data_IF_167489307128
#
_entry.id   IF_167489307128
#
_cell.length_a   1.000
_cell.length_b   1.000
_cell.length_c   1.000
_cell.angle_alpha   90.00
_cell.angle_beta   90.00
_cell.angle_gamma   90.00
#
_symmetry.space_group_name_H-M   'P 1'
#
loop_
_entity.id
_entity.type
_entity.pdbx_description
1 polymer ?
#
# COMPACT_ATOMS: atom_id res chain seq x y z
N UNK A 1 9.79 -3.03 18.48
CA UNK A 1 10.23 -1.89 19.14
C UNK A 1 11.01 -0.88 18.08
N UNK A 2 12.02 -1.81 17.31
CA UNK A 2 12.47 -1.21 16.40
C UNK A 2 11.80 -1.29 14.93
N UNK A 3 10.83 -1.63 14.88
CA UNK A 3 9.56 -1.66 13.89
C UNK A 3 8.75 0.05 14.03
N UNK A 4 8.62 0.15 15.19
CA UNK A 4 7.84 1.63 15.55
C UNK A 4 9.10 2.24 15.48
N UNK A 5 9.64 2.48 15.72
CA UNK A 5 10.87 3.39 15.72
C UNK A 5 11.50 4.00 14.16
N UNK A 6 11.87 2.82 13.49
CA UNK A 6 11.56 2.78 12.03
C UNK A 6 10.86 3.73 11.15
N UNK A 7 9.66 3.68 11.53
CA UNK A 7 7.92 3.76 11.05
C UNK A 7 7.84 5.60 11.27
N UNK A 8 8.88 6.06 11.73
CA UNK A 8 9.00 7.02 12.06
C UNK A 8 10.14 8.16 11.59
N UNK A 9 10.84 7.40 10.58
CA UNK A 9 12.12 8.56 10.16
C UNK A 9 11.18 8.58 8.86
N UNK A 10 11.50 10.31 8.96
CA UNK A 10 10.88 11.09 7.64
C UNK A 10 10.97 10.79 6.31
N UNK A 11 12.26 9.13 6.20
CA UNK A 11 12.80 9.47 5.08
C UNK A 11 11.76 7.92 4.29
N UNK A 12 11.47 7.39 5.22
CA UNK A 12 10.54 6.19 5.13
C UNK A 12 8.94 6.10 4.77
N UNK A 13 8.18 7.26 5.08
CA UNK A 13 7.52 7.88 3.96
C UNK A 13 7.40 8.61 2.45
N UNK A 14 6.66 7.86 2.02
CA UNK A 14 6.23 8.50 0.53
C UNK A 14 4.65 8.41 0.17
N UNK A 15 4.35 9.66 -0.11
CA UNK A 15 2.84 9.95 -0.42
C UNK A 15 2.81 9.50 -1.95
N UNK A 16 1.62 8.91 -2.02
CA UNK A 16 1.88 8.54 -3.46
C UNK A 16 0.10 9.13 -4.02
N UNK A 17 0.76 9.64 -5.22
CA UNK A 17 -0.27 10.31 -6.35
C UNK A 17 -1.27 9.76 -6.50
N UNK A 18 -2.73 10.53 -7.10
CA UNK A 18 -3.59 9.97 -7.65
C UNK A 18 -3.03 8.99 -8.50
N UNK A 19 -2.63 9.37 -9.77
CA UNK A 19 -2.33 8.35 -10.50
C UNK A 19 -1.65 7.20 -10.80
N UNK A 20 -0.83 6.94 -9.41
CA UNK A 20 -0.83 5.54 -8.85
C UNK A 20 -1.53 4.64 -7.72
N UNK A 21 -2.55 5.68 -7.25
CA UNK A 21 -3.79 4.51 -7.18
C UNK A 21 -5.20 4.59 -7.91
N UNK A 22 -5.50 5.38 -9.14
CA UNK A 22 -6.69 5.28 -9.63
C UNK A 22 -6.52 3.54 -10.12
N UNK A 23 -5.41 2.58 -10.66
CA UNK A 23 -5.64 1.23 -11.58
C UNK A 23 -6.24 0.52 -10.47
N UNK A 24 -5.61 0.41 -9.42
CA UNK A 24 -6.72 -0.44 -8.48
C UNK A 24 -7.93 -0.26 -8.35
N UNK A 25 -8.83 1.03 -8.55
CA UNK A 25 -9.96 1.27 -8.47
C UNK A 25 -10.73 -0.10 -8.70
N UNK A 26 -10.02 -0.30 -10.43
CA UNK A 26 -11.29 -0.76 -11.45
C UNK A 26 -11.67 -2.39 -10.56
N UNK A 27 -10.57 -2.59 -9.91
CA UNK A 27 -10.39 -4.06 -8.80
C UNK A 27 -11.40 -4.45 -7.38
N UNK A 28 -11.26 -2.79 -7.29
CA UNK A 28 -12.60 -3.41 -5.98
C UNK A 28 -13.83 -2.98 -6.41
N UNK A 29 -14.55 -3.91 -5.84
CA UNK A 29 -16.42 -4.22 -6.09
C UNK A 29 -16.77 -3.03 -4.95
N UNK A 30 -18.04 -2.41 -5.68
CA UNK A 30 -18.69 -1.15 -5.48
C UNK A 30 -18.81 -0.92 -3.75
N UNK A 31 -19.25 0.47 -3.38
CA UNK A 31 -19.75 0.18 -1.99
C UNK A 31 -19.10 -0.26 -0.69
N UNK A 32 -17.81 -0.58 -1.07
CA UNK A 32 -16.75 -1.49 -0.36
C UNK A 32 -16.18 -0.91 0.96
N UNK A 33 -15.75 -1.45 1.85
CA UNK A 33 -15.02 -0.36 3.34
C UNK A 33 -13.78 -1.22 3.29
N UNK A 34 -12.78 0.00 2.95
CA UNK A 34 -11.71 -0.34 2.75
C UNK A 34 -10.59 0.34 3.61
N UNK A 35 -9.64 -0.60 4.47
CA UNK A 35 -8.97 0.42 5.67
C UNK A 35 -7.66 0.55 4.85
N UNK A 36 -7.30 1.88 5.08
CA UNK A 36 -6.01 2.73 5.14
C UNK A 36 -5.16 2.71 6.34
N UNK A 37 -4.31 1.82 6.25
CA UNK A 37 -3.64 1.54 7.63
C UNK A 37 -2.55 2.33 7.88
N UNK A 38 -1.59 3.11 6.62
CA UNK A 38 -0.33 4.00 6.98
C UNK A 38 -1.26 5.59 6.81
N UNK A 39 -2.26 5.79 6.35
CA UNK A 39 -2.81 6.95 5.94
C UNK A 39 -3.50 8.05 6.67
N UNK A 40 -3.56 9.20 6.89
CA UNK A 40 -4.11 9.96 7.28
C UNK A 40 -5.49 10.31 6.38
N UNK A 41 -6.34 11.87 6.99
CA UNK A 41 -7.56 12.08 6.32
C UNK A 41 -7.20 12.99 5.21
N UNK A 42 -5.89 13.47 5.36
CA UNK A 42 -5.04 14.05 3.88
C UNK A 42 -4.69 13.24 2.49
N UNK A 43 -4.53 11.89 3.03
CA UNK A 43 -3.94 11.33 2.23
C UNK A 43 -4.77 11.16 1.13
N UNK A 44 -4.12 11.05 -0.28
CA UNK A 44 -5.09 10.70 -1.34
C UNK A 44 -5.28 9.21 -1.99
N UNK A 45 -5.23 8.19 -0.88
CA UNK A 45 -5.93 6.86 -1.19
C UNK A 45 -6.99 6.95 -0.27
N UNK A 46 -7.65 7.69 1.03
CA UNK A 46 -8.63 8.27 1.33
C UNK A 46 -9.46 8.85 0.28
N UNK A 47 -9.23 9.76 -0.57
CA UNK A 47 -9.61 11.16 -1.18
C UNK A 47 -10.18 9.99 -1.78
N UNK A 48 -9.64 9.60 -2.96
CA UNK A 48 -9.90 8.59 -4.28
C UNK A 48 -10.56 7.28 -3.53
N UNK A 49 -10.68 6.84 -3.18
CA UNK A 49 -11.48 5.53 -2.46
C UNK A 49 -12.91 6.35 -1.91
N UNK A 50 -12.69 7.84 -0.85
CA UNK A 50 -14.27 8.07 -1.01
C UNK A 50 -14.85 8.70 -2.48
N UNK A 51 -14.36 9.07 -3.36
CA UNK A 51 -14.93 9.96 -4.37
C UNK A 51 -14.67 8.73 -5.77
N UNK A 52 -14.89 7.68 -5.03
CA UNK A 52 -15.15 6.09 -5.83
C UNK A 52 -16.48 6.00 -5.25
N UNK A 53 -17.25 6.22 -4.24
CA UNK A 53 -18.46 5.98 -3.42
C UNK A 53 -17.76 4.68 -2.59
N UNK A 54 -16.93 4.62 -2.12
CA UNK A 54 -16.53 3.67 -1.06
C UNK A 54 -16.12 4.30 0.28
N UNK A 55 -16.76 3.30 1.80
CA UNK A 55 -16.56 3.63 2.80
C UNK A 55 -14.85 3.85 3.08
N UNK A 56 -13.96 4.51 3.77
CA UNK A 56 -12.58 4.64 4.08
C UNK A 56 -12.33 4.53 5.78
N UNK A 57 -11.84 3.65 6.27
CA UNK A 57 -11.10 3.57 7.26
C UNK A 57 -9.54 3.69 7.77
N UNK A 58 -9.50 5.47 7.91
CA UNK A 58 -7.72 5.31 8.29
C UNK A 58 -7.07 5.29 9.10
N UNK A 59 -6.08 5.28 9.35
CA UNK A 59 -5.48 4.85 10.36
C UNK A 59 -3.83 5.39 10.11
N UNK A 60 -3.16 6.14 11.19
CA UNK A 60 -1.74 6.22 11.11
C UNK A 60 -0.89 6.17 12.24
N UNK A 61 0.19 6.22 12.74
CA UNK A 61 0.90 5.68 13.43
C UNK A 61 1.43 7.24 14.49
N UNK A 62 0.91 8.43 13.50
CA UNK A 62 1.40 9.88 14.17
C UNK A 62 0.10 10.05 15.02
N UNK A 63 -0.77 9.25 14.85
CA UNK A 63 -2.73 9.57 16.15
C UNK A 63 -2.52 7.85 16.81
N UNK A 64 -1.30 7.80 16.90
CA UNK A 64 -1.39 6.27 17.96
C UNK A 64 -1.73 5.09 17.61
N UNK A 65 -1.99 5.07 16.19
CA UNK A 65 -2.88 4.04 15.67
C UNK A 65 -1.74 3.44 15.01
N UNK A 66 -0.75 1.93 15.39
CA UNK A 66 -0.06 1.43 14.93
C UNK A 66 -0.85 -0.31 14.47
N UNK A 67 -0.07 -0.45 13.08
CA UNK A 67 -0.73 -1.23 12.57
C UNK A 67 -0.62 -2.66 13.09
N UNK A 68 0.34 -2.67 13.60
CA UNK A 68 1.11 -3.93 14.32
C UNK A 68 0.54 -4.45 15.50
N UNK A 69 -0.11 -3.42 16.03
CA UNK A 69 -1.09 -3.74 17.41
C UNK A 69 -2.10 -3.45 17.62
N UNK A 70 -2.85 -2.69 16.03
CA UNK A 70 -4.45 -2.53 16.22
C UNK A 70 -5.09 -3.86 16.30
N UNK A 71 -5.97 -4.08 16.22
CA UNK A 71 -7.49 -5.40 15.45
C UNK A 71 -7.67 -4.65 14.90
N UNK A 72 -7.84 -5.23 13.27
CA UNK A 72 -8.33 -4.78 12.51
C UNK A 72 -9.39 -4.28 12.04
N UNK A 73 -10.02 -3.80 11.62
CA UNK A 73 -11.71 -2.63 11.76
C UNK A 73 -12.41 -4.03 10.96
N UNK A 74 -13.63 -4.09 10.83
CA UNK A 74 -14.48 -5.17 9.74
C UNK A 74 -14.47 -4.18 8.66
N UNK A 75 -13.67 -5.17 7.76
CA UNK A 75 -13.62 -3.95 6.02
C UNK A 75 -13.48 -5.20 5.36
N UNK A 76 -13.65 -4.85 3.68
CA UNK A 76 -13.50 -5.70 2.39
C UNK A 76 -12.04 -5.39 1.94
N UNK A 77 -11.49 -4.57 1.80
CA UNK A 77 -9.69 -4.33 1.51
C UNK A 77 -8.80 -4.09 2.40
N UNK A 78 -8.09 -4.27 2.46
CA UNK A 78 -7.00 -3.60 2.98
C UNK A 78 -5.58 -2.96 2.13
N UNK A 79 -5.96 -2.13 1.48
CA UNK A 79 -5.27 -0.66 0.60
C UNK A 79 -4.54 0.38 1.27
N UNK A 80 -3.41 0.10 1.01
CA UNK A 80 -2.09 1.81 1.01
C UNK A 80 -0.62 1.35 0.56
N UNK A 81 0.02 2.56 0.82
CA UNK A 81 1.60 2.50 0.54
C UNK A 81 2.51 2.04 2.11
N UNK A 82 3.02 1.30 2.89
CA UNK A 82 3.25 1.09 3.82
C UNK A 82 4.82 1.61 3.89
N UNK A 83 5.64 2.05 5.40
CA UNK A 83 6.76 2.73 5.07
C UNK A 83 7.61 1.30 4.56
N UNK A 84 8.34 1.64 3.62
CA UNK A 84 9.18 0.97 2.76
C UNK A 84 10.24 -0.11 3.32
N UNK A 85 10.78 0.33 4.56
CA UNK A 85 11.68 0.21 5.44
C UNK A 85 10.61 -1.62 6.27
N UNK A 86 9.53 -1.57 6.69
CA UNK A 86 8.94 -2.27 7.02
C UNK A 86 8.25 -3.08 6.05
N UNK A 87 7.97 -3.03 4.49
CA UNK A 87 7.51 -3.78 3.57
C UNK A 87 6.87 -5.18 4.40
N UNK A 88 8.12 -5.80 4.34
CA UNK A 88 8.05 -7.18 4.77
C UNK A 88 6.94 -7.38 5.74
N UNK A 89 7.61 -6.87 6.86
CA UNK A 89 6.70 -7.31 8.08
C UNK A 89 5.12 -7.02 7.89
N UNK A 90 4.70 -5.89 6.95
CA UNK A 90 3.30 -5.58 6.70
C UNK A 90 2.92 -6.49 6.13
N UNK A 91 3.42 -7.21 5.06
CA UNK A 91 3.04 -8.08 4.00
C UNK A 91 2.65 -9.91 5.30
N UNK A 92 3.85 -9.61 5.85
CA UNK A 92 3.62 -11.07 6.77
C UNK A 92 2.39 -10.66 7.49
N UNK A 93 2.14 -9.83 8.39
CA UNK A 93 1.24 -9.90 9.07
C UNK A 93 -0.53 -9.72 7.99
N UNK A 94 -0.36 -8.87 6.89
CA UNK A 94 -1.84 -8.66 5.80
C UNK A 94 -1.72 -10.36 5.55
N UNK A 95 -0.85 -11.52 5.37
CA UNK A 95 -1.34 -13.02 4.82
C UNK A 95 -1.63 -13.41 6.00
N UNK A 96 -1.37 -13.20 7.31
CA UNK A 96 -2.17 -13.94 8.24
C UNK A 96 -3.20 -13.00 8.65
N UNK A 97 -3.64 -12.38 8.15
CA UNK A 97 -5.30 -11.59 8.33
C UNK A 97 -6.48 -12.21 7.77
N UNK A 98 -5.90 -12.78 5.91
CA UNK A 98 -6.71 -13.09 5.36
C UNK A 98 -7.71 -12.26 4.83
N UNK A 99 -7.54 -11.36 5.10
CA UNK A 99 -8.19 -10.03 4.42
C UNK A 99 -7.70 -9.48 2.92
N UNK A 100 -8.47 -9.52 2.10
CA UNK A 100 -8.11 -8.75 0.19
C UNK A 100 -7.27 -7.61 0.54
N UNK A 101 -6.44 -7.48 0.12
CA UNK A 101 -5.22 -6.54 -0.12
C UNK A 101 -4.50 -6.06 -0.86
N UNK A 102 -4.09 -4.81 -1.30
CA UNK A 102 -2.80 -4.02 -2.12
C UNK A 102 -2.56 -3.19 -1.38
N UNK A 103 -0.71 -3.61 -1.90
CA UNK A 103 0.14 -2.61 -1.02
C UNK A 103 0.93 -1.87 -1.88
N UNK A 104 0.74 -0.77 -2.08
CA UNK A 104 2.03 -0.32 -3.17
C UNK A 104 3.48 -0.87 -2.53
N UNK A 105 4.38 -1.08 -2.98
CA UNK A 105 5.91 -1.40 -2.38
C UNK A 105 7.01 -1.18 -3.45
N UNK A 106 7.87 -0.90 -3.00
CA UNK A 106 9.36 -0.82 -3.54
C UNK A 106 9.76 -2.06 -4.32
N UNK A 107 10.12 -2.38 -5.18
CA UNK A 107 10.92 -3.86 -5.96
C UNK A 107 12.08 -4.20 -5.51
N UNK A 108 12.55 -2.93 -4.83
CA UNK A 108 14.26 -3.26 -4.46
C UNK A 108 14.08 -4.39 -3.41
N UNK A 109 14.97 -5.25 -3.77
CA UNK A 109 14.78 -6.33 -2.31
C UNK A 109 13.65 -7.46 -2.37
N UNK A 110 12.28 -7.01 -2.96
CA UNK A 110 11.15 -7.33 -2.16
C UNK A 110 11.23 -8.58 -2.50
N UNK A 111 12.08 -9.22 -3.53
CA UNK A 111 11.81 -11.19 -4.26
C UNK A 111 13.80 -11.96 -3.85
N UNK A 112 14.61 -10.93 -3.02
CA UNK A 112 15.28 -10.98 -2.22
C UNK A 112 15.43 -11.63 -1.32
N UNK A 113 16.14 -12.45 -0.49
CA UNK A 113 16.07 -13.12 0.80
C UNK A 113 15.44 -14.65 0.83
N UNK A 114 15.43 -15.38 1.83
CA UNK A 114 15.23 -16.23 2.08
C UNK A 114 13.89 -16.31 2.81
N UNK A 115 14.06 -15.35 3.87
CA UNK A 115 12.87 -14.80 4.49
C UNK A 115 11.51 -14.76 3.41
N UNK A 116 11.39 -13.69 2.45
CA UNK A 116 10.39 -13.40 1.58
C UNK A 116 10.27 -13.88 0.68
N UNK A 117 11.15 -14.76 0.23
CA UNK A 117 11.10 -16.32 -0.88
C UNK A 117 9.93 -17.23 -0.06
N UNK A 118 10.08 -17.37 1.06
CA UNK A 118 9.34 -18.23 1.94
C UNK A 118 7.78 -17.64 2.09
N UNK A 119 7.88 -16.21 2.55
CA UNK A 119 6.71 -15.72 2.57
C UNK A 119 5.69 -15.97 1.28
N UNK A 120 6.30 -15.55 0.29
CA UNK A 120 5.71 -15.39 -1.32
C UNK A 120 5.43 -16.97 -1.68
N UNK A 121 6.30 -18.22 -1.05
CA UNK A 121 6.34 -19.33 -1.82
C UNK A 121 4.38 -20.17 -0.98
N UNK A 122 4.91 -19.56 0.03
CA UNK A 122 3.79 -20.35 1.30
C UNK A 122 2.23 -19.57 1.04
N UNK A 123 2.75 -18.59 0.31
CA UNK A 123 0.94 -17.83 0.29
C UNK A 123 0.80 -17.34 -1.20
N UNK A 124 -0.95 -17.63 -1.17
CA UNK A 124 -1.39 -17.32 -2.80
C UNK A 124 -1.32 -15.13 -2.76
N UNK A 125 -0.90 -14.51 -4.11
CA UNK A 125 -0.25 -13.35 -4.27
C UNK A 125 -0.92 -13.20 -5.68
N UNK A 126 -0.74 -11.95 -6.19
CA UNK A 126 -1.29 -11.36 -7.17
C UNK A 126 -0.07 -10.02 -6.98
N UNK A 127 0.43 -9.58 -8.44
CA UNK A 127 0.81 -8.16 -8.61
C UNK A 127 0.21 -7.80 -9.92
N UNK A 128 0.24 -6.74 -9.39
CA UNK A 128 0.22 -5.02 -10.50
C UNK A 128 1.16 -4.41 -11.15
N UNK A 129 1.67 -5.14 -12.12
CA UNK A 129 2.87 -4.05 -12.94
C UNK A 129 3.15 -2.80 -13.81
N UNK A 130 3.51 -2.03 -12.92
CA UNK A 130 2.69 -0.56 -13.18
C UNK A 130 4.07 0.05 -14.74
N UNK A 131 3.43 0.43 -15.40
CA UNK A 131 4.54 0.62 -16.88
C UNK A 131 5.79 1.70 -16.86
N UNK A 132 5.30 2.68 -15.56
CA UNK A 132 6.28 3.68 -14.78
C UNK A 132 6.46 3.97 -13.63
N UNK A 133 7.65 4.57 -13.36
CA UNK A 133 7.70 4.79 -11.51
C UNK A 133 6.89 5.99 -11.62
N UNK A 134 6.83 5.43 -10.28
CA UNK A 134 6.09 6.76 -9.46
C UNK A 134 6.66 7.57 -8.75
N UNK A 135 6.35 8.95 -9.05
CA UNK A 135 6.88 10.06 -8.51
C UNK A 135 6.17 10.77 -7.42
N UNK A 136 6.92 10.32 -6.09
CA UNK A 136 5.94 10.13 -4.65
C UNK A 136 6.15 11.88 -4.40
N UNK A 137 5.44 12.50 -3.72
CA UNK A 137 5.30 13.67 -2.68
C UNK A 137 6.01 13.56 -1.22
N UNK A 138 6.18 14.63 -0.95
CA UNK A 138 6.90 14.89 0.01
C UNK A 138 5.92 15.35 1.08
N UNK A 139 4.95 15.94 0.66
CA UNK A 139 3.96 16.52 1.36
C UNK A 139 2.50 16.95 0.77
N UNK A 140 1.66 16.48 1.11
CA UNK A 140 0.46 16.72 0.36
C UNK A 140 -0.49 18.02 -0.21
N UNK A 141 0.12 19.24 0.99
CA UNK A 141 -0.31 20.71 0.73
C UNK A 141 0.68 21.21 -0.62
N UNK A 142 1.67 20.95 -1.34
CA UNK A 142 2.14 21.55 -2.54
C UNK A 142 2.46 20.59 -3.62
N UNK A 143 1.73 19.12 -3.53
CA UNK A 143 1.50 17.95 -4.46
C UNK A 143 3.14 18.06 -5.29
N UNK A 144 4.37 18.35 -5.00
CA UNK A 144 5.16 18.48 -5.95
C UNK A 144 5.71 16.97 -5.66
N UNK A 145 6.19 16.66 -6.84
CA UNK A 145 7.35 15.43 -6.65
C UNK A 145 8.33 15.42 -5.91
N UNK A 146 8.70 15.00 -5.26
CA UNK A 146 10.29 15.13 -4.63
C UNK A 146 11.35 14.50 -5.33
N UNK A 147 12.02 13.08 -5.12
CA UNK A 147 12.69 12.71 -5.75
C UNK A 147 12.31 11.33 -6.50
N UNK A 148 12.52 10.90 -7.60
CA UNK A 148 12.09 10.52 -7.85
C UNK A 148 12.75 8.89 -7.74
N UNK A 149 12.34 8.09 -6.76
CA UNK A 149 12.95 6.84 -5.93
C UNK A 149 13.78 6.28 -7.31
N UNK A 150 15.02 5.77 -6.87
CA UNK A 150 15.75 5.04 -7.83
C UNK A 150 15.52 3.25 -7.80
N UNK A 151 14.23 3.14 -7.96
CA UNK A 151 13.05 2.07 -8.05
C UNK A 151 11.82 1.99 -8.69
N UNK A 152 11.46 0.48 -9.16
CA UNK A 152 9.45 0.54 -9.77
C UNK A 152 9.32 0.58 -8.09
N UNK A 153 7.61 0.92 -9.03
CA UNK A 153 6.79 0.45 -7.73
C UNK A 153 5.75 -0.53 -8.37
N UNK A 154 5.67 -1.80 -7.23
CA UNK A 154 4.38 -2.26 -7.70
C UNK A 154 3.38 -2.45 -6.98
N UNK A 155 1.98 -2.69 -6.93
CA UNK A 155 1.45 -3.21 -6.19
C UNK A 155 1.28 -5.08 -5.62
N UNK A 156 1.97 -5.29 -4.78
CA UNK A 156 1.41 -6.82 -4.11
C UNK A 156 -0.12 -6.60 -3.31
N UNK A 157 -0.89 -8.03 -3.90
CA UNK A 157 -2.17 -7.95 -3.69
C UNK A 157 -2.53 -9.30 -3.41
N UNK A 158 -3.82 -9.53 -2.74
CA UNK A 158 -4.12 -11.00 -2.14
C UNK A 158 -5.44 -10.80 -2.46
N UNK A 159 -6.37 -11.67 -3.44
CA UNK A 159 -8.06 -11.69 -3.47
C UNK A 159 -8.51 -10.60 -3.80
N UNK A 160 -7.35 -9.51 -5.04
CA UNK A 160 -8.02 -9.05 -5.83
C UNK A 160 -8.17 -8.97 -6.97
N UNK A 161 -7.41 -9.42 -7.86
CA UNK A 161 -6.82 -9.45 -9.65
C UNK A 161 -7.31 -10.48 -10.14
N UNK A 162 -7.62 -10.34 -11.14
CA UNK A 162 -7.96 -11.75 -11.86
C UNK A 162 -6.83 -12.43 -11.72
N UNK A 163 -5.68 -12.24 -12.00
CA UNK A 163 -4.90 -13.65 -11.93
C UNK A 163 -3.36 -13.21 -11.15
N UNK A 164 -2.95 -13.85 -11.77
CA UNK A 164 -1.76 -13.66 -10.92
C UNK A 164 -0.64 -12.28 -10.77
N UNK A 165 -0.45 -11.77 -12.24
CA UNK A 165 0.20 -10.68 -12.83
C UNK A 165 -0.75 -9.79 -13.60
N UNK A 166 -1.08 -8.62 -13.19
CA UNK A 166 -1.63 -7.86 -14.46
C UNK A 166 -0.75 -6.48 -14.79
N UNK A 167 -0.55 -6.34 -15.70
CA UNK A 167 0.03 -5.02 -16.03
C UNK A 167 -0.99 -3.50 -16.34
N UNK A 168 -0.13 -2.41 -15.57
CA UNK A 168 -1.77 -1.02 -15.54
C UNK A 168 -0.29 -0.41 -15.58
N UNK A 169 -1.28 0.60 -16.45
CA UNK A 169 -0.60 1.74 -17.33
C UNK A 169 -0.81 3.25 -16.39
N UNK A 170 0.54 4.10 -16.02
CA UNK A 170 -0.19 5.15 -14.92
C UNK A 170 0.66 6.40 -15.82
N UNK A 171 -0.50 7.10 -15.80
CA UNK A 171 -0.95 8.86 -16.55
C UNK A 171 -0.54 10.02 -15.79
N UNK A 172 0.59 10.25 -15.38
CA UNK A 172 1.69 11.37 -14.85
C UNK A 172 0.60 12.43 -15.42
#
# INVERSE_FOLDING_TARGET
MIVAEVAKSKNDEFYTPSYAIKPILKYIEPNSVIWCPFDTKESLYVKEFENAGHWVIYSHISEGKDFFKMKPPKCDYIISNPPYSIKTEVLQRLFKLNIPFAMLVGVVGLFESQRRFEMFKNNEFECMYLNKRVSYFKNYEDQKPSLNPPFSSIYICRKILPKQIVFEEIYK
#
